data_IF_231939828723
#
_entry.id   IF_231939828723
#
_cell.length_a   1.000
_cell.length_b   1.000
_cell.length_c   1.000
_cell.angle_alpha   90.00
_cell.angle_beta   90.00
_cell.angle_gamma   90.00
#
_symmetry.space_group_name_H-M   'P 1'
#
loop_
_entity.id
_entity.type
_entity.pdbx_description
1 polymer ?
#
# COMPACT_ATOMS: atom_id res chain seq x y z
N UNK A 1 -15.33 -6.02 6.56
CA UNK A 1 -14.20 -5.81 6.79
C UNK A 1 -13.39 -6.04 5.12
N UNK A 2 -12.78 -6.94 4.84
CA UNK A 2 -12.22 -7.31 3.85
C UNK A 2 -12.79 -6.58 2.63
N UNK A 3 -14.32 -6.94 2.06
CA UNK A 3 -14.89 -5.89 0.93
C UNK A 3 -14.40 -4.77 0.89
N UNK A 4 -14.99 -4.28 2.28
CA UNK A 4 -14.81 -2.84 2.21
C UNK A 4 -13.15 -2.09 1.95
N UNK A 5 -12.44 -3.01 2.53
CA UNK A 5 -11.07 -2.37 1.84
C UNK A 5 -10.79 -2.39 0.62
N UNK A 6 -10.85 -3.76 0.24
CA UNK A 6 -10.99 -3.84 -1.41
C UNK A 6 -11.63 -2.72 -1.79
N UNK A 7 -12.83 -2.15 -1.80
CA UNK A 7 -13.48 -1.29 -2.36
C UNK A 7 -12.56 0.29 -2.31
N UNK A 8 -12.19 0.67 -1.04
CA UNK A 8 -11.26 1.40 -0.92
C UNK A 8 -10.09 1.38 -1.31
N UNK A 9 -9.16 0.57 -1.07
CA UNK A 9 -7.78 0.06 -2.16
C UNK A 9 -8.19 0.52 -3.84
N UNK A 10 -8.79 0.16 -4.38
CA UNK A 10 -9.59 0.09 -5.94
C UNK A 10 -9.80 1.38 -6.32
N UNK A 11 -10.76 2.46 -5.26
CA UNK A 11 -10.62 4.07 -5.12
C UNK A 11 -9.39 4.60 -5.16
N UNK A 12 -8.75 4.17 -4.12
CA UNK A 12 -7.63 4.36 -3.95
C UNK A 12 -6.37 4.59 -5.07
N UNK A 13 -6.59 3.65 -5.56
CA UNK A 13 -5.53 3.41 -7.10
C UNK A 13 -5.99 4.29 -7.70
N UNK A 14 -7.02 4.91 -8.21
CA UNK A 14 -7.82 6.02 -9.46
C UNK A 14 -7.21 7.07 -8.93
N UNK A 15 -6.55 6.91 -7.98
CA UNK A 15 -5.33 8.85 -7.90
C UNK A 15 -4.02 8.38 -8.37
N UNK A 16 -3.26 7.39 -8.80
CA UNK A 16 -2.49 7.23 -9.32
C UNK A 16 -2.29 7.02 -10.88
N UNK A 17 -3.77 7.60 -11.50
CA UNK A 17 -4.07 7.80 -12.82
C UNK A 17 -3.90 8.99 -13.31
N UNK A 18 -3.41 10.30 -12.45
CA UNK A 18 -3.07 11.18 -12.93
C UNK A 18 -1.88 11.25 -12.73
N UNK A 19 -1.03 11.89 -14.24
CA UNK A 19 0.13 11.95 -14.52
C UNK A 19 0.52 13.07 -14.60
N UNK A 20 1.72 14.05 -14.05
CA UNK A 20 2.62 15.22 -14.84
C UNK A 20 2.96 15.34 -15.85
N UNK A 21 3.44 13.62 -16.29
CA UNK A 21 3.97 13.82 -17.65
C UNK A 21 3.80 15.05 -18.37
N UNK A 22 5.18 15.61 -19.30
CA UNK A 22 5.02 17.08 -20.29
C UNK A 22 5.45 17.96 -18.93
N UNK A 23 5.54 18.32 -17.54
CA UNK A 23 6.14 19.02 -16.49
C UNK A 23 7.35 19.01 -16.81
N UNK A 24 8.11 18.21 -17.32
CA UNK A 24 9.38 18.84 -17.35
C UNK A 24 9.95 18.81 -15.84
N UNK A 25 11.19 19.95 -15.86
CA UNK A 25 11.49 19.81 -15.05
C UNK A 25 11.06 20.69 -13.46
N UNK A 26 10.25 21.51 -13.45
CA UNK A 26 9.50 22.35 -12.63
C UNK A 26 7.73 22.25 -12.73
N UNK A 27 7.13 21.84 -13.61
CA UNK A 27 6.11 21.88 -13.89
C UNK A 27 5.83 22.83 -14.75
N UNK A 28 6.95 23.82 -15.54
CA UNK A 28 6.53 24.70 -16.91
C UNK A 28 6.40 23.96 -18.16
N UNK A 29 6.63 22.56 -17.96
CA UNK A 29 6.88 21.88 -19.55
C UNK A 29 7.81 22.73 -20.13
N UNK A 30 8.76 23.49 -20.14
CA UNK A 30 10.07 23.67 -20.55
C UNK A 30 10.20 22.51 -21.33
N UNK A 31 10.84 22.97 -22.73
CA UNK A 31 11.71 22.25 -23.93
C UNK A 31 10.87 20.92 -23.89
N UNK A 32 9.43 20.92 -23.32
CA UNK A 32 8.25 19.97 -23.63
C UNK A 32 7.48 20.32 -25.20
N UNK A 33 7.34 18.96 -26.33
CA UNK A 33 6.30 19.92 -27.67
C UNK A 33 5.17 19.99 -26.99
N UNK A 34 4.17 20.61 -27.42
CA UNK A 34 3.01 20.85 -27.30
C UNK A 34 1.98 20.06 -27.13
N UNK A 35 2.47 19.10 -28.30
CA UNK A 35 1.51 17.73 -28.47
C UNK A 35 2.53 16.31 -27.86
N UNK A 36 2.92 17.11 -26.64
CA UNK A 36 4.06 15.37 -25.94
C UNK A 36 2.47 14.86 -24.95
N UNK A 37 2.12 15.56 -24.20
CA UNK A 37 0.95 15.21 -23.56
C UNK A 37 -0.06 14.41 -24.10
N UNK A 38 -0.40 14.63 -25.23
CA UNK A 38 -2.09 13.98 -26.32
C UNK A 38 -1.26 12.71 -26.39
N UNK A 39 -0.06 12.99 -26.93
CA UNK A 39 0.79 11.85 -27.58
C UNK A 39 0.95 10.61 -26.68
N UNK A 40 1.54 10.84 -25.26
CA UNK A 40 2.15 10.12 -24.87
C UNK A 40 0.72 9.76 -23.78
N UNK A 41 -0.37 10.02 -23.45
CA UNK A 41 -1.48 9.68 -22.90
C UNK A 41 -2.11 8.49 -23.68
N UNK A 42 -2.14 8.85 -24.79
CA UNK A 42 -2.86 7.77 -25.99
C UNK A 42 -2.11 6.44 -26.16
N UNK A 43 -0.60 6.71 -26.09
CA UNK A 43 0.43 5.43 -26.21
C UNK A 43 0.42 4.77 -24.67
N UNK A 44 0.17 5.56 -23.51
CA UNK A 44 0.39 4.61 -22.31
C UNK A 44 -1.05 3.46 -22.22
N UNK A 45 -1.98 4.31 -22.74
CA UNK A 45 -3.65 3.36 -22.65
C UNK A 45 -3.21 2.60 -24.03
N UNK A 46 -2.56 2.58 -24.68
CA UNK A 46 -2.43 1.74 -26.14
C UNK A 46 -1.50 0.63 -25.16
N UNK A 47 -0.59 0.87 -24.17
CA UNK A 47 0.28 0.26 -23.72
C UNK A 47 -0.32 -0.75 -22.51
N UNK A 48 -0.97 0.01 -21.17
CA UNK A 48 -1.11 -0.40 -20.00
C UNK A 48 -2.55 -0.61 -20.22
N UNK A 49 -3.45 -0.47 -21.20
CA UNK A 49 -4.86 -0.48 -21.19
C UNK A 49 -5.78 0.21 -19.86
N UNK A 50 -5.10 1.56 -19.31
CA UNK A 50 -5.18 2.33 -18.20
C UNK A 50 -5.63 3.19 -18.71
N UNK A 51 -6.68 4.14 -18.30
CA UNK A 51 -6.65 5.63 -18.63
C UNK A 51 -6.01 6.33 -17.93
N UNK A 52 -4.83 6.77 -18.35
CA UNK A 52 -4.27 7.61 -17.46
C UNK A 52 -4.44 9.51 -17.97
N UNK A 53 -4.61 10.58 -16.96
CA UNK A 53 -5.06 11.29 -17.49
C UNK A 53 -3.47 12.57 -17.17
N UNK A 54 -3.57 13.72 -17.29
CA UNK A 54 -2.76 14.92 -17.67
C UNK A 54 -3.05 15.37 -16.00
N UNK A 55 -2.36 15.75 -15.50
CA UNK A 55 -3.07 17.21 -14.53
C UNK A 55 -3.03 17.95 -14.63
N UNK A 56 -4.12 19.10 -13.72
CA UNK A 56 -4.48 19.97 -13.87
C UNK A 56 -3.68 21.40 -13.78
N UNK A 57 -2.71 20.99 -12.95
CA UNK A 57 -1.80 21.82 -12.62
C UNK A 57 -0.52 20.57 -12.46
N UNK A 58 0.63 21.42 -13.35
CA UNK A 58 1.55 20.53 -13.66
C UNK A 58 2.35 20.96 -12.30
N UNK A 59 2.57 22.08 -12.07
CA UNK A 59 3.62 22.70 -11.06
C UNK A 59 3.12 21.89 -9.69
N UNK A 60 1.90 22.09 -9.65
CA UNK A 60 1.25 21.24 -8.15
C UNK A 60 1.89 19.79 -8.24
N UNK A 61 1.77 19.35 -9.25
CA UNK A 61 1.80 18.14 -9.61
C UNK A 61 3.15 17.39 -10.01
N UNK A 62 4.51 18.98 -9.71
CA UNK A 62 5.91 18.03 -9.80
C UNK A 62 6.18 17.68 -8.57
N UNK A 63 5.56 18.34 -7.18
CA UNK A 63 6.18 18.17 -6.19
C UNK A 63 5.14 17.21 -5.12
N UNK A 64 3.90 17.19 -5.39
CA UNK A 64 3.26 16.55 -4.58
C UNK A 64 3.39 15.16 -4.97
N UNK A 65 2.98 14.61 -3.93
CA UNK A 65 3.59 12.93 -3.78
C UNK A 65 2.38 12.59 -2.51
N UNK A 66 1.44 13.41 -2.36
CA UNK A 66 0.50 12.96 -1.77
C UNK A 66 -0.80 11.61 -1.80
N UNK A 67 -0.70 11.87 -2.90
CA UNK A 67 -1.46 10.99 -3.75
C UNK A 67 -0.86 9.47 -2.92
N UNK A 68 0.50 9.26 -3.13
CA UNK A 68 1.42 8.12 -2.38
C UNK A 68 1.09 7.64 -0.97
N UNK A 69 0.62 8.82 -0.13
CA UNK A 69 0.28 8.83 1.13
C UNK A 69 -1.19 8.28 1.68
N UNK A 70 -1.61 8.53 0.64
CA UNK A 70 -3.14 8.33 -0.03
C UNK A 70 -3.44 6.42 -0.06
N UNK A 71 -2.48 6.50 -0.94
CA UNK A 71 -2.67 4.66 -1.07
C UNK A 71 -2.17 4.46 0.10
N UNK A 72 -1.05 4.23 0.54
CA UNK A 72 -0.83 3.97 1.73
C UNK A 72 -1.35 4.01 2.87
N UNK A 73 -2.10 4.80 3.14
CA UNK A 73 -3.11 5.03 4.48
C UNK A 73 -3.93 3.67 4.37
N UNK A 74 -4.34 3.95 3.28
CA UNK A 74 -5.72 3.02 2.45
C UNK A 74 -5.08 1.26 3.11
N UNK A 75 -3.98 1.57 2.32
CA UNK A 75 -3.24 -0.41 2.46
C UNK A 75 -3.21 -0.63 4.44
N UNK A 76 -2.71 0.57 5.35
CA UNK A 76 -2.27 0.32 6.53
C UNK A 76 -3.60 0.17 6.74
N UNK A 77 -4.44 0.92 6.52
CA UNK A 77 -5.87 0.48 7.25
C UNK A 77 -6.62 -0.81 6.78
N UNK A 78 -6.18 -1.47 5.81
CA UNK A 78 -6.38 -3.51 5.65
C UNK A 78 -5.09 -3.76 6.82
N UNK A 79 -4.20 -3.73 6.48
CA UNK A 79 -3.23 -4.06 7.43
C UNK A 79 -3.54 -4.11 8.92
N UNK A 80 -4.29 -3.08 9.09
CA UNK A 80 -4.63 -3.01 10.88
C UNK A 80 -5.90 -4.16 11.00
N UNK A 81 -6.86 -4.01 9.61
CA UNK A 81 -8.10 -5.15 10.12
C UNK A 81 -7.26 -6.35 9.98
N UNK A 82 -6.35 -6.48 8.67
CA UNK A 82 -6.22 -7.97 8.89
C UNK A 82 -5.41 -8.91 10.02
N UNK A 83 -4.83 -7.53 10.76
CA UNK A 83 -3.86 -7.81 11.99
C UNK A 83 -4.73 -8.61 13.13
N UNK A 84 -6.17 -7.55 13.48
CA UNK A 84 -6.89 -8.44 13.79
C UNK A 84 -7.20 -9.40 13.96
N UNK A 85 -7.82 -9.80 12.08
CA UNK A 85 -8.57 -11.14 12.23
C UNK A 85 -7.63 -11.65 12.64
N UNK A 86 -6.49 -11.99 12.55
CA UNK A 86 -5.24 -12.74 12.78
C UNK A 86 -4.87 -12.98 14.00
N UNK A 87 -5.33 -11.93 14.60
CA UNK A 87 -5.14 -12.18 16.41
C UNK A 87 -6.97 -12.68 17.15
N UNK A 88 -7.94 -12.50 16.26
CA UNK A 88 -9.03 -13.29 16.47
C UNK A 88 -8.92 -15.06 16.74
N UNK A 89 -8.32 -14.94 15.01
CA UNK A 89 -8.15 -16.33 15.26
C UNK A 89 -6.99 -16.98 15.66
N UNK A 90 -5.89 -16.57 16.21
CA UNK A 90 -4.57 -17.23 16.95
C UNK A 90 -5.50 -17.17 18.41
N UNK A 91 -6.22 -16.52 18.95
CA UNK A 91 -6.74 -16.87 20.24
C UNK A 91 -7.85 -17.69 20.52
N UNK A 92 -8.86 -17.26 19.24
CA UNK A 92 -10.05 -18.44 19.12
C UNK A 92 -9.10 -20.10 19.42
N UNK A 93 -8.03 -20.37 18.57
CA UNK A 93 -7.23 -21.09 18.58
C UNK A 93 -6.41 -21.46 19.78
N UNK A 94 -6.31 -20.29 20.44
CA UNK A 94 -5.55 -21.45 22.01
C UNK A 94 -5.76 -22.18 22.70
N UNK A 95 -4.99 -23.10 23.52
CA UNK A 95 -5.07 -24.35 23.65
C UNK A 95 -3.85 -24.96 23.44
N UNK A 96 -4.71 -26.66 23.59
CA UNK A 96 -5.84 -27.26 23.47
C UNK A 96 -6.38 -27.45 24.72
N UNK A 97 -5.87 -27.14 26.10
CA UNK A 97 -6.26 -27.55 27.56
C UNK A 97 -6.20 -26.21 28.09
N UNK A 98 -5.62 -25.23 28.03
CA UNK A 98 -5.39 -24.08 28.84
C UNK A 98 -5.36 -22.57 27.92
N UNK A 99 -6.66 -23.31 27.28
CA UNK A 99 -6.89 -21.88 25.76
C UNK A 99 -8.71 -21.73 26.06
N UNK A 100 -8.82 -21.15 24.81
CA UNK A 100 -10.28 -20.85 24.38
C UNK A 100 -10.71 -22.35 23.54
N UNK A 101 -10.15 -22.53 22.56
CA UNK A 101 -10.37 -23.56 21.37
C UNK A 101 -11.54 -23.91 21.12
N UNK A 102 -11.96 -22.54 20.97
CA UNK A 102 -13.49 -22.70 19.94
C UNK A 102 -13.45 -23.12 18.35
N UNK A 103 -12.03 -23.11 17.76
CA UNK A 103 -11.87 -23.10 16.64
C UNK A 103 -10.71 -24.32 16.12
N UNK A 104 -10.31 -24.57 15.22
CA UNK A 104 -9.08 -25.57 15.28
C UNK A 104 -8.68 -25.27 13.83
N UNK A 105 -7.82 -25.01 14.12
CA UNK A 105 -6.46 -24.31 12.71
C UNK A 105 -5.73 -25.56 11.91
N UNK A 106 -5.01 -25.14 10.94
CA UNK A 106 -4.80 -26.74 10.12
C UNK A 106 -2.95 -26.42 10.94
N UNK A 107 -2.78 -27.33 10.79
CA UNK A 107 -1.55 -27.82 11.51
C UNK A 107 -0.11 -27.80 10.52
N UNK A 108 0.61 -26.66 9.78
CA UNK A 108 1.21 -26.20 9.15
C UNK A 108 2.72 -26.91 9.60
N UNK A 109 3.00 -27.05 10.62
CA UNK A 109 3.98 -27.43 11.12
C UNK A 109 4.29 -27.68 12.71
N UNK A 110 5.63 -28.93 12.67
CA UNK A 110 5.53 -28.82 14.61
C UNK A 110 6.23 -27.29 14.82
N UNK A 111 5.25 -27.65 16.19
CA UNK A 111 5.37 -25.95 17.40
C UNK A 111 6.58 -25.98 17.86
N UNK A 112 6.88 -27.10 17.97
CA UNK A 112 8.41 -27.17 19.00
C UNK A 112 9.16 -28.17 18.92
N UNK A 113 10.22 -28.07 18.90
CA UNK A 113 11.41 -29.53 19.52
C UNK A 113 11.03 -30.24 20.14
N UNK A 114 10.94 -29.90 21.69
CA UNK A 114 11.04 -30.48 22.78
C UNK A 114 9.32 -30.71 23.06
N UNK A 115 8.16 -30.06 22.48
CA UNK A 115 7.23 -30.80 23.26
C UNK A 115 6.34 -31.41 21.71
N UNK A 116 6.01 -33.02 22.12
CA UNK A 116 5.64 -33.74 20.64
C UNK A 116 4.21 -33.36 20.66
N UNK A 117 3.66 -33.21 19.39
CA UNK A 117 2.41 -33.00 19.37
C UNK A 117 1.92 -31.22 19.28
N UNK A 118 2.72 -30.32 19.83
CA UNK A 118 2.31 -28.79 19.63
C UNK A 118 2.88 -28.45 18.07
N UNK A 119 1.34 -27.71 18.06
CA UNK A 119 1.20 -27.02 16.79
C UNK A 119 0.94 -25.51 17.45
N UNK A 120 1.58 -24.53 16.52
CA UNK A 120 1.52 -22.89 16.86
C UNK A 120 0.42 -22.51 15.55
N UNK A 121 0.01 -21.12 15.62
CA UNK A 121 -0.98 -20.70 14.44
C UNK A 121 0.17 -19.49 13.55
N UNK A 122 1.09 -20.27 13.22
CA UNK A 122 1.89 -19.49 12.48
C UNK A 122 1.65 -18.83 11.23
N UNK A 123 0.67 -18.96 10.41
CA UNK A 123 0.39 -18.58 9.23
C UNK A 123 -0.51 -16.96 9.64
N UNK A 124 -1.10 -17.14 10.59
CA UNK A 124 -1.54 -15.75 11.48
C UNK A 124 -0.22 -15.05 11.86
N UNK A 125 0.83 -15.31 12.48
CA UNK A 125 1.91 -14.83 13.39
C UNK A 125 2.55 -14.20 12.05
N UNK A 126 2.76 -14.96 11.13
CA UNK A 126 3.35 -14.38 9.53
C UNK A 126 2.47 -13.22 9.04
N UNK A 127 1.21 -13.19 9.13
CA UNK A 127 0.34 -12.42 8.73
C UNK A 127 0.52 -10.69 9.51
N UNK A 128 0.38 -11.11 10.79
CA UNK A 128 0.56 -9.75 11.59
C UNK A 128 1.67 -9.60 11.83
N UNK A 129 3.08 -10.16 11.46
CA UNK A 129 4.42 -9.56 11.13
C UNK A 129 4.45 -8.62 9.65
N UNK A 130 4.00 -9.29 8.85
CA UNK A 130 3.68 -8.49 7.59
C UNK A 130 2.66 -7.43 8.11
N UNK A 131 1.78 -7.31 8.74
CA UNK A 131 1.02 -5.85 8.91
C UNK A 131 2.05 -5.10 9.54
N UNK A 132 2.47 -5.50 10.44
CA UNK A 132 3.65 -4.40 11.34
C UNK A 132 4.55 -3.54 10.17
N UNK A 133 4.77 -4.73 9.40
CA UNK A 133 6.19 -3.85 8.67
C UNK A 133 5.24 -3.00 7.56
N UNK A 134 4.02 -3.43 7.01
CA UNK A 134 3.27 -2.24 6.10
C UNK A 134 2.67 -1.28 7.15
N UNK A 135 2.23 -1.14 8.31
CA UNK A 135 2.26 -0.18 9.02
C UNK A 135 3.84 0.65 9.31
N UNK A 136 4.60 0.06 9.59
CA UNK A 136 6.34 1.25 9.34
C UNK A 136 6.31 1.78 8.20
N UNK A 137 5.69 1.09 7.22
CA UNK A 137 6.15 1.89 5.77
C UNK A 137 5.43 2.65 5.34
N UNK A 138 4.16 3.02 5.88
CA UNK A 138 3.27 3.76 6.09
C UNK A 138 3.83 5.49 6.55
N UNK A 139 4.31 5.11 8.06
CA UNK A 139 5.46 5.93 8.25
C UNK A 139 6.45 6.58 7.83
N UNK A 140 7.13 5.83 7.41
CA UNK A 140 8.38 6.31 6.52
C UNK A 140 7.75 7.08 5.11
N UNK A 141 6.70 6.58 4.53
CA UNK A 141 5.74 7.00 3.48
C UNK A 141 5.57 8.61 3.45
N UNK A 142 4.35 8.39 4.13
CA UNK A 142 4.26 10.40 5.16
C UNK A 142 5.11 11.08 5.63
N UNK A 143 6.78 10.39 6.29
CA UNK A 143 7.61 11.33 6.47
C UNK A 143 8.13 11.75 5.32
N UNK A 144 8.63 10.75 4.30
CA UNK A 144 8.93 10.97 3.13
C UNK A 144 8.07 12.31 2.19
N UNK A 145 7.53 11.94 2.40
CA UNK A 145 6.27 12.70 1.72
C UNK A 145 6.04 14.06 1.71
N UNK A 146 5.70 14.23 3.36
CA UNK A 146 6.30 15.62 4.02
C UNK A 146 7.45 16.54 3.68
N UNK A 147 8.36 15.70 3.23
CA UNK A 147 9.92 16.57 3.03
C UNK A 147 9.91 16.96 1.51
N UNK A 148 9.22 17.31 1.18
CA UNK A 148 8.77 17.78 -0.35
C UNK A 148 9.67 19.43 -0.03
N UNK A 149 10.32 20.15 -0.90
CA UNK A 149 11.19 21.34 -0.10
C UNK A 149 10.71 21.71 -1.55
N UNK A 150 9.92 23.21 -1.99
CA UNK A 150 9.78 23.85 -3.45
C UNK A 150 9.41 23.29 -4.14
N UNK A 151 9.69 23.27 -5.33
CA UNK A 151 9.48 22.76 -6.84
C UNK A 151 9.48 21.12 -7.23
N UNK A 152 10.09 20.20 -5.97
CA UNK A 152 10.37 19.26 -6.25
C UNK A 152 10.31 17.64 -4.60
N UNK A 153 9.96 16.95 -4.73
CA UNK A 153 9.88 16.19 -3.28
C UNK A 153 11.30 15.21 -3.80
N UNK A 154 12.69 15.52 -3.38
CA UNK A 154 13.73 14.82 -3.30
C UNK A 154 13.58 12.99 -2.75
N UNK A 155 12.84 13.10 -1.81
CA UNK A 155 13.02 11.95 -1.21
C UNK A 155 11.09 10.90 -1.51
N UNK A 156 11.25 10.78 -2.81
CA UNK A 156 10.41 9.70 -3.68
C UNK A 156 11.28 8.54 -3.52
N UNK A 157 12.73 7.96 -3.61
CA UNK A 157 12.95 6.80 -3.66
C UNK A 157 12.68 6.40 -2.45
N UNK A 158 12.09 6.91 -1.30
CA UNK A 158 11.94 6.22 -0.31
C UNK A 158 10.16 6.40 0.29
N UNK A 159 10.04 6.88 -0.97
CA UNK A 159 8.15 6.63 -0.94
C UNK A 159 7.95 5.16 -1.81
#
# INVERSE_FOLDING_TARGET
YIKSDIAKLTKAREAMTVLNLGATAIGTGINCHPDYKNVVEKKLKEITGVNFTPAEDLIAATQDTADFVYVSGCLKTAAVRLSKIANDLRLMNSGPRCGLGEITLPAMQPGSSIMPGKVNPVICEVVGEACYEVIGNDVTIMLCSERGEFELNAFEPGI
#
